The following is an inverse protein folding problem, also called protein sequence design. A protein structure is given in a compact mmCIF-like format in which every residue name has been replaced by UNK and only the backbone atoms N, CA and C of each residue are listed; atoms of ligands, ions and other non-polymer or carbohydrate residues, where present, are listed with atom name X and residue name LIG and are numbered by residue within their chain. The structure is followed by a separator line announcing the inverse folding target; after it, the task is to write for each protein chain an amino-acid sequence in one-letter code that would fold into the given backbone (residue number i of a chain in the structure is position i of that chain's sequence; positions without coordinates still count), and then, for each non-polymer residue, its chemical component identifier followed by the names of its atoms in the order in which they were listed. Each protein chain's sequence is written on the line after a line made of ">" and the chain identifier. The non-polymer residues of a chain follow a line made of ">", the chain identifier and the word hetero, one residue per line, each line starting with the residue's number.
data_IF_038218083315
#
_entry.id   IF_038218083315
#
_cell.length_a   1.000
_cell.length_b   1.000
_cell.length_c   1.000
_cell.angle_alpha   90.00
_cell.angle_beta   90.00
_cell.angle_gamma   90.00
#
_symmetry.space_group_name_H-M   'P 1'
#
loop_
_entity.id
_entity.type
_entity.pdbx_description
1 polymer ?
#
# COMPACT_ATOMS: atom_id res chain seq x y z
N UNK A 1 -40.27 -27.38 39.47
CA UNK A 1 -41.29 -26.87 38.22
C UNK A 1 -40.06 -26.24 37.41
N UNK A 2 -39.57 -26.69 36.22
CA UNK A 2 -40.81 -26.95 35.23
C UNK A 2 -40.80 -25.85 34.52
N UNK A 3 -39.64 -25.54 33.73
CA UNK A 3 -39.76 -25.20 31.79
C UNK A 3 -38.63 -25.11 31.22
N UNK A 4 -38.03 -26.30 30.62
CA UNK A 4 -38.19 -26.40 29.51
C UNK A 4 -38.13 -25.40 28.67
N UNK A 5 -36.67 -24.44 28.22
CA UNK A 5 -36.19 -23.78 26.61
C UNK A 5 -35.55 -25.01 26.46
N UNK A 6 -35.61 -25.37 25.41
CA UNK A 6 -34.85 -25.78 24.38
C UNK A 6 -34.72 -24.56 23.85
N UNK A 7 -33.10 -23.74 24.13
CA UNK A 7 -32.76 -22.52 23.34
C UNK A 7 -31.86 -22.38 23.83
N UNK A 8 -30.22 -21.70 23.77
CA UNK A 8 -29.60 -21.73 22.01
C UNK A 8 -28.82 -23.03 21.70
N UNK A 9 -29.12 -23.56 20.07
CA UNK A 9 -28.66 -23.56 19.04
C UNK A 9 -27.46 -22.71 19.64
N UNK A 10 -26.91 -22.24 19.90
CA UNK A 10 -25.41 -21.52 19.31
C UNK A 10 -25.63 -21.57 17.43
N UNK A 11 -25.90 -20.25 17.13
CA UNK A 11 -26.26 -20.23 15.34
C UNK A 11 -24.58 -21.19 14.95
N UNK A 12 -24.65 -22.13 14.51
CA UNK A 12 -23.15 -22.36 14.40
C UNK A 12 -22.26 -21.87 14.05
N UNK A 13 -23.07 -20.79 12.73
CA UNK A 13 -22.12 -19.07 12.56
C UNK A 13 -21.62 -18.61 13.72
N UNK A 14 -22.11 -18.02 14.79
CA UNK A 14 -21.60 -17.41 16.00
C UNK A 14 -20.34 -17.93 16.67
N UNK A 15 -20.25 -19.09 16.62
CA UNK A 15 -19.17 -20.42 17.17
C UNK A 15 -17.87 -19.79 16.80
N UNK A 16 -18.28 -20.16 15.50
CA UNK A 16 -17.34 -20.25 14.25
C UNK A 16 -16.17 -18.81 14.32
N UNK A 17 -17.59 -17.61 14.13
CA UNK A 17 -17.09 -16.47 13.94
C UNK A 17 -16.44 -15.71 15.05
N UNK A 18 -16.97 -15.98 16.42
CA UNK A 18 -16.43 -15.86 17.50
C UNK A 18 -14.92 -16.23 17.87
N UNK A 19 -14.80 -17.71 17.15
CA UNK A 19 -13.35 -18.20 17.08
C UNK A 19 -12.44 -16.94 16.42
N UNK A 20 -13.15 -16.83 15.10
CA UNK A 20 -11.83 -16.02 14.27
C UNK A 20 -12.11 -14.78 14.45
N UNK A 21 -12.70 -13.91 15.80
CA UNK A 21 -12.73 -13.05 16.28
C UNK A 21 -11.48 -12.64 16.96
N UNK A 22 -12.01 -13.88 18.16
CA UNK A 22 -11.23 -13.71 19.14
C UNK A 22 -10.03 -14.54 18.95
N UNK A 23 -9.37 -15.32 17.99
CA UNK A 23 -8.08 -15.57 17.30
C UNK A 23 -7.18 -14.75 17.14
N UNK A 24 -7.85 -13.35 16.22
CA UNK A 24 -7.05 -12.64 15.46
C UNK A 24 -7.08 -11.08 16.91
N UNK A 25 -8.07 -11.04 17.76
CA UNK A 25 -7.83 -10.26 18.82
C UNK A 25 -7.00 -10.77 19.97
N UNK A 26 -6.90 -11.94 19.68
CA UNK A 26 -5.96 -12.81 21.06
C UNK A 26 -4.51 -12.78 20.70
N UNK A 27 -3.70 -12.08 18.96
CA UNK A 27 -2.26 -11.85 18.88
C UNK A 27 -2.22 -11.12 19.84
N UNK A 28 -3.16 -9.60 19.60
CA UNK A 28 -2.50 -8.39 20.04
C UNK A 28 -3.00 -7.89 21.64
N UNK A 29 -3.59 -8.95 22.32
CA UNK A 29 -3.66 -8.62 23.71
C UNK A 29 -4.31 -9.58 24.51
N UNK A 30 -3.41 -9.50 25.79
CA UNK A 30 -3.44 -10.58 26.78
C UNK A 30 -4.80 -11.12 27.75
N UNK A 31 -5.77 -9.71 27.63
CA UNK A 31 -6.85 -9.74 28.09
C UNK A 31 -7.87 -10.29 26.79
N UNK A 32 -7.64 -10.55 25.84
CA UNK A 32 -8.69 -11.66 25.14
C UNK A 32 -8.36 -12.71 25.11
N UNK A 33 -7.08 -13.27 25.13
CA UNK A 33 -6.44 -14.35 25.07
C UNK A 33 -7.08 -14.97 26.42
N UNK A 34 -7.39 -14.99 27.31
CA UNK A 34 -8.61 -15.84 28.31
C UNK A 34 -9.65 -16.02 28.18
N UNK A 35 -10.12 -15.23 27.45
CA UNK A 35 -12.00 -15.47 26.55
C UNK A 35 -11.29 -16.44 25.20
N UNK A 36 -10.51 -16.11 24.54
CA UNK A 36 -10.15 -17.17 23.05
C UNK A 36 -9.83 -18.90 23.76
N UNK A 37 -9.21 -18.97 24.73
CA UNK A 37 -9.48 -20.18 25.53
C UNK A 37 -10.48 -21.01 25.93
N UNK A 38 -11.42 -20.14 26.74
CA UNK A 38 -12.62 -20.61 26.56
C UNK A 38 -13.58 -20.95 25.21
N UNK A 39 -13.34 -20.08 24.49
CA UNK A 39 -14.66 -20.37 23.00
C UNK A 39 -13.89 -21.39 22.34
N UNK A 40 -12.22 -21.68 21.97
CA UNK A 40 -11.53 -22.52 21.37
C UNK A 40 -11.86 -24.24 22.35
N UNK A 41 -11.95 -24.20 23.60
CA UNK A 41 -12.37 -25.04 24.52
C UNK A 41 -13.88 -25.49 24.02
N UNK A 42 -14.51 -24.62 23.59
CA UNK A 42 -16.15 -25.31 23.51
C UNK A 42 -15.98 -25.36 21.79
N UNK A 43 -15.28 -24.57 20.73
CA UNK A 43 -15.47 -25.35 19.71
C UNK A 43 -14.73 -26.95 19.49
N UNK A 44 -13.59 -26.71 20.02
CA UNK A 44 -12.57 -28.42 20.48
C UNK A 44 -13.66 -29.81 20.88
N UNK A 45 -14.69 -29.18 21.88
CA UNK A 45 -16.22 -29.95 22.22
C UNK A 45 -17.10 -30.21 20.77
N UNK A 46 -17.54 -28.89 20.31
CA UNK A 46 -18.34 -29.41 19.52
C UNK A 46 -17.73 -29.85 18.17
N UNK A 47 -16.49 -29.80 17.83
CA UNK A 47 -15.85 -31.15 16.88
C UNK A 47 -15.60 -32.11 17.44
N UNK A 48 -15.92 -32.71 18.59
CA UNK A 48 -16.06 -33.62 18.85
C UNK A 48 -17.83 -34.32 19.46
N UNK A 49 -18.34 -33.69 18.94
CA UNK A 49 -20.25 -33.75 18.83
C UNK A 49 -20.47 -34.27 20.49
N UNK A 50 -19.24 -32.95 21.55
CA UNK A 50 -20.04 -32.68 23.14
C UNK A 50 -20.50 -31.13 22.91
N UNK A 51 -21.77 -31.10 23.49
CA UNK A 51 -22.18 -30.02 24.05
C UNK A 51 -21.24 -28.67 24.56
N UNK A 52 -21.92 -27.68 24.61
CA UNK A 52 -20.36 -26.18 25.23
C UNK A 52 -21.32 -26.22 26.88
N UNK A 53 -20.79 -26.26 27.76
CA UNK A 53 -21.42 -25.18 28.93
C UNK A 53 -20.42 -23.82 28.66
N UNK A 54 -20.81 -23.13 27.72
CA UNK A 54 -20.54 -21.80 28.27
C UNK A 54 -21.60 -20.75 28.47
N UNK A 55 -21.69 -19.94 29.84
CA UNK A 55 -22.44 -19.09 30.11
C UNK A 55 -21.80 -17.51 29.77
N UNK A 56 -20.31 -17.54 28.44
CA UNK A 56 -19.95 -17.03 28.23
C UNK A 56 -20.51 -15.56 27.73
N UNK A 57 -21.85 -16.00 26.13
CA UNK A 57 -22.67 -15.10 26.03
C UNK A 57 -23.50 -14.57 27.11
N UNK A 58 -24.11 -14.97 27.83
CA UNK A 58 -24.74 -14.11 28.94
C UNK A 58 -24.09 -13.15 30.22
N UNK A 59 -22.57 -13.62 30.01
CA UNK A 59 -21.74 -12.88 30.68
C UNK A 59 -21.36 -11.66 30.08
N UNK A 60 -21.25 -11.42 28.85
CA UNK A 60 -20.69 -10.37 27.95
C UNK A 60 -22.08 -9.84 27.62
N UNK A 61 -23.08 -10.23 27.34
CA UNK A 61 -24.36 -9.54 27.04
C UNK A 61 -24.54 -8.69 28.81
N UNK A 62 -24.73 -9.63 29.73
CA UNK A 62 -24.83 -8.88 30.84
C UNK A 62 -24.21 -7.61 31.05
N UNK A 63 -22.64 -7.53 30.89
CA UNK A 63 -21.93 -6.88 31.47
C UNK A 63 -21.84 -5.68 30.28
N UNK A 64 -21.83 -5.64 29.20
CA UNK A 64 -22.22 -4.63 27.89
C UNK A 64 -24.13 -4.22 28.75
N UNK A 65 -25.05 -4.62 29.03
CA UNK A 65 -26.22 -4.24 29.67
C UNK A 65 -26.04 -3.49 30.78
N UNK A 66 -25.10 -3.86 31.30
CA UNK A 66 -25.26 -3.34 33.24
C UNK A 66 -24.06 -2.02 32.89
N UNK A 67 -23.47 -1.65 32.10
CA UNK A 67 -22.67 -0.81 31.87
C UNK A 67 -23.41 0.54 31.37
N UNK A 68 -24.06 -0.07 29.90
CA UNK A 68 -25.11 0.88 28.80
C UNK A 68 -26.40 0.84 29.49
N UNK A 69 -27.02 0.61 30.95
CA UNK A 69 -28.18 1.32 31.35
C UNK A 69 -27.56 2.24 32.52
N UNK A 70 -26.18 2.33 33.05
CA UNK A 70 -25.64 3.04 33.47
C UNK A 70 -25.23 4.68 33.07
N UNK A 71 -25.98 4.46 31.88
CA UNK A 71 -25.61 5.78 30.61
C UNK A 71 -26.54 5.88 30.36
N UNK A 72 -27.41 5.48 29.48
CA UNK A 72 -29.22 5.67 28.92
C UNK A 72 -29.75 4.38 29.47
N UNK A 73 -30.93 4.34 29.81
CA UNK A 73 -32.09 3.58 29.77
C UNK A 73 -32.75 3.25 28.40
N UNK A 74 -32.97 4.04 27.60
CA UNK A 74 -33.29 3.87 26.21
C UNK A 74 -32.45 2.69 25.34
N UNK A 75 -31.17 3.31 25.36
CA UNK A 75 -30.18 2.37 24.35
C UNK A 75 -30.53 1.15 25.18
N UNK A 76 -30.18 0.97 25.96
CA UNK A 76 -30.05 -0.46 26.68
C UNK A 76 -31.13 -1.38 26.56
N UNK A 77 -32.48 -1.06 26.13
CA UNK A 77 -33.59 -1.25 25.47
C UNK A 77 -33.65 -1.92 24.42
N UNK A 78 -33.23 -0.76 23.33
CA UNK A 78 -32.95 -1.25 21.73
C UNK A 78 -32.13 -1.68 21.46
N UNK A 79 -30.91 -1.69 22.45
CA UNK A 79 -29.31 -2.93 21.94
C UNK A 79 -30.28 -4.42 22.60
N UNK A 80 -31.07 -4.53 23.78
CA UNK A 80 -31.55 -5.63 24.21
C UNK A 80 -32.00 -6.28 22.68
N UNK A 81 -33.18 -5.37 22.25
CA UNK A 81 -34.54 -5.75 21.58
C UNK A 81 -33.77 -6.61 19.89
N UNK A 82 -32.36 -5.68 19.76
CA UNK A 82 -31.69 -5.93 17.98
C UNK A 82 -30.37 -6.74 18.54
N UNK A 83 -29.97 -7.07 19.54
CA UNK A 83 -28.43 -7.76 20.08
C UNK A 83 -28.18 -8.64 18.87
N UNK A 84 -29.16 -9.75 18.55
CA UNK A 84 -28.79 -10.84 17.24
C UNK A 84 -28.43 -10.02 16.06
N UNK A 85 -29.14 -9.06 15.81
CA UNK A 85 -28.99 -8.32 13.86
C UNK A 85 -27.92 -7.16 14.49
N UNK A 86 -27.25 -6.75 15.34
CA UNK A 86 -26.51 -5.92 15.64
C UNK A 86 -25.26 -6.94 15.53
N UNK A 87 -25.13 -7.67 16.25
CA UNK A 87 -24.15 -8.70 16.17
C UNK A 87 -23.33 -9.46 14.91
N UNK A 88 -24.51 -9.54 13.81
CA UNK A 88 -24.59 -9.99 12.54
C UNK A 88 -24.48 -9.11 11.56
N UNK A 89 -24.27 -7.52 11.76
CA UNK A 89 -24.14 -6.41 11.09
C UNK A 89 -22.74 -5.89 11.07
N UNK A 90 -21.92 -6.13 12.35
CA UNK A 90 -20.62 -6.08 12.97
C UNK A 90 -20.11 -7.22 12.24
N UNK A 91 -20.01 -8.27 12.81
CA UNK A 91 -19.76 -9.77 11.93
C UNK A 91 -19.59 -9.31 10.43
N UNK A 92 -20.60 -8.32 9.57
CA UNK A 92 -20.86 -9.19 7.86
C UNK A 92 -19.84 -7.71 7.68
N UNK A 93 -19.80 -6.61 8.86
CA UNK A 93 -18.76 -5.31 8.34
C UNK A 93 -17.41 -5.79 8.49
N UNK A 94 -17.51 -6.50 9.53
CA UNK A 94 -15.74 -7.19 9.86
C UNK A 94 -14.97 -7.95 8.83
N UNK A 95 -16.04 -8.72 8.36
CA UNK A 95 -15.73 -9.87 7.04
C UNK A 95 -15.35 -8.99 6.07
N UNK A 96 -16.72 -7.92 5.67
CA UNK A 96 -15.86 -6.83 4.35
C UNK A 96 -14.99 -6.24 4.68
N UNK A 97 -15.06 -5.16 5.66
CA UNK A 97 -13.27 -4.67 6.25
C UNK A 97 -12.55 -5.49 6.12
N UNK A 98 -12.15 -7.11 6.32
CA UNK A 98 -11.37 -8.01 6.30
C UNK A 98 -10.88 -8.28 4.73
N UNK A 99 -11.88 -8.87 3.75
CA UNK A 99 -12.03 -8.68 2.64
C UNK A 99 -11.21 -7.56 1.75
N UNK A 100 -11.51 -6.30 2.20
CA UNK A 100 -11.62 -5.33 1.47
C UNK A 100 -9.93 -5.02 1.69
N UNK A 101 -9.16 -5.16 3.29
CA UNK A 101 -8.02 -4.92 3.41
C UNK A 101 -6.69 -5.81 2.58
N UNK A 102 -7.73 -7.27 2.57
CA UNK A 102 -7.16 -8.30 1.88
C UNK A 102 -6.86 -7.95 0.36
N UNK A 103 -7.55 -7.40 -0.36
CA UNK A 103 -7.58 -7.37 -1.47
C UNK A 103 -6.84 -5.98 -1.80
N UNK A 104 -7.05 -5.07 -0.96
CA UNK A 104 -5.82 -3.91 -0.84
C UNK A 104 -4.50 -4.61 -0.81
N UNK A 105 -4.40 -5.16 0.01
CA UNK A 105 -2.80 -5.98 0.52
C UNK A 105 -2.29 -6.66 -0.98
N UNK A 106 -3.42 -7.49 -1.21
CA UNK A 106 -3.20 -8.10 -2.61
C UNK A 106 -2.59 -7.04 -4.09
N UNK A 107 -3.37 -6.13 -3.62
CA UNK A 107 -2.98 -5.22 -5.03
C UNK A 107 -1.77 -4.71 -5.10
N UNK A 108 -1.39 -4.26 -3.47
CA UNK A 108 -0.22 -4.08 -3.21
C UNK A 108 0.88 -4.37 -3.34
N UNK A 109 1.25 -6.01 -3.28
CA UNK A 109 1.37 -7.04 -3.33
C UNK A 109 2.26 -7.32 -4.86
N UNK A 110 0.85 -7.40 -5.91
CA UNK A 110 0.86 -7.13 -6.95
C UNK A 110 0.97 -6.24 -8.00
N UNK A 111 0.70 -5.37 -7.73
CA UNK A 111 0.27 -4.07 -8.68
C UNK A 111 1.61 -3.07 -7.50
N UNK A 112 2.24 -3.27 -6.70
CA UNK A 112 2.45 -2.14 -5.91
C UNK A 112 2.11 -0.98 -5.84
N UNK A 113 2.48 0.46 -5.70
CA UNK A 113 1.53 1.49 -5.79
C UNK A 113 1.07 2.15 -7.08
N UNK A 114 1.22 1.50 -8.31
CA UNK A 114 0.81 1.61 -9.06
C UNK A 114 -0.62 1.43 -9.35
N UNK A 115 -1.66 3.03 -10.26
CA UNK A 115 -2.57 2.73 -10.44
C UNK A 115 -3.13 1.95 -11.40
N UNK A 116 -3.78 1.12 -11.40
CA UNK A 116 -4.06 0.33 -13.11
C UNK A 116 -4.77 0.92 -14.25
N UNK A 117 -5.67 2.34 -13.54
CA UNK A 117 -6.02 2.79 -14.66
C UNK A 117 -5.38 4.17 -15.90
N UNK A 118 -4.59 4.51 -14.53
CA UNK A 118 -3.76 5.61 -15.03
C UNK A 118 -2.02 5.14 -15.44
N UNK A 119 -1.84 4.20 -14.86
CA UNK A 119 -0.46 3.57 -14.84
C UNK A 119 0.70 4.36 -14.34
N UNK A 120 0.02 5.24 -13.47
CA UNK A 120 1.09 6.09 -12.27
C UNK A 120 1.37 5.61 -11.21
N UNK A 121 2.65 5.43 -10.82
CA UNK A 121 3.10 5.02 -9.63
C UNK A 121 4.05 5.81 -8.98
N UNK A 122 3.72 6.06 -7.33
CA UNK A 122 3.69 7.38 -6.63
C UNK A 122 4.81 6.91 -6.55
N UNK A 123 5.62 5.55 -6.26
CA UNK A 123 6.54 5.09 -5.58
C UNK A 123 7.74 4.85 -6.58
N UNK A 124 7.45 5.02 -7.79
CA UNK A 124 8.02 4.63 -9.35
C UNK A 124 7.33 5.05 -10.32
N UNK A 125 7.99 6.55 -10.80
CA UNK A 125 7.32 7.18 -12.06
C UNK A 125 7.53 6.64 -13.19
N UNK A 126 7.87 5.63 -13.75
CA UNK A 126 8.28 4.53 -14.57
C UNK A 126 7.94 3.37 -14.42
N UNK A 127 6.62 3.10 -14.32
CA UNK A 127 6.36 1.31 -14.98
C UNK A 127 5.29 1.23 -15.45
N UNK A 128 5.78 1.61 -17.22
CA UNK A 128 4.99 1.38 -18.38
C UNK A 128 5.64 -0.08 -19.02
N UNK A 129 5.02 -0.99 -18.76
CA UNK A 129 4.50 -2.86 -19.67
C UNK A 129 5.44 -3.62 -18.60
N UNK A 130 4.09 -4.34 -18.29
CA UNK A 130 4.57 -5.70 -17.29
C UNK A 130 5.78 -6.53 -18.11
N UNK A 131 6.81 -6.46 -17.10
CA UNK A 131 7.58 -7.63 -16.75
C UNK A 131 8.40 -7.45 -15.58
N UNK A 132 7.93 -8.39 -14.36
CA UNK A 132 8.49 -8.31 -13.12
C UNK A 132 10.31 -8.82 -13.47
N UNK A 133 11.00 -7.52 -13.31
CA UNK A 133 12.42 -7.90 -12.73
C UNK A 133 12.67 -6.06 -11.87
N UNK A 134 12.05 -5.40 -10.86
CA UNK A 134 12.36 -4.67 -9.66
C UNK A 134 13.94 -5.22 -9.18
N UNK A 135 15.12 -5.22 -9.97
CA UNK A 135 16.17 -4.85 -9.52
C UNK A 135 17.29 -4.13 -10.68
N UNK A 136 16.14 -3.35 -11.17
CA UNK A 136 17.31 -2.33 -12.12
C UNK A 136 16.52 -0.87 -11.66
N UNK A 137 16.73 -0.26 -11.05
CA UNK A 137 16.55 1.53 -11.29
C UNK A 137 17.86 1.84 -12.03
N UNK A 138 17.88 1.47 -13.23
CA UNK A 138 19.26 2.43 -14.11
C UNK A 138 18.16 2.75 -14.83
N UNK A 139 18.00 4.17 -14.80
CA UNK A 139 18.22 4.60 -16.47
C UNK A 139 19.46 5.08 -16.36
N UNK A 140 20.37 4.63 -17.79
CA UNK A 140 21.54 4.68 -17.36
C UNK A 140 21.83 6.37 -18.00
N UNK A 141 20.74 6.81 -18.14
CA UNK A 141 21.16 8.16 -18.26
C UNK A 141 20.14 8.86 -18.02
N UNK A 142 19.91 10.18 -17.51
CA UNK A 142 19.01 11.23 -17.15
C UNK A 142 18.98 12.69 -18.43
N UNK A 143 18.00 13.04 -18.24
CA UNK A 143 18.58 14.66 -18.96
C UNK A 143 17.46 15.51 -18.32
N UNK A 144 18.27 16.42 -17.37
CA UNK A 144 17.39 17.19 -16.81
C UNK A 144 17.33 18.93 -18.00
N UNK A 145 16.47 19.43 -18.31
CA UNK A 145 16.06 20.38 -18.56
C UNK A 145 14.88 20.88 -18.29
N UNK A 146 14.93 22.27 -19.02
CA UNK A 146 13.26 23.60 -18.52
C UNK A 146 12.44 23.80 -19.85
N UNK A 147 11.39 23.85 -19.89
CA UNK A 147 10.49 23.64 -20.96
C UNK A 147 10.90 25.27 -21.51
N UNK A 148 10.95 26.26 -20.91
CA UNK A 148 11.62 27.86 -21.61
C UNK A 148 12.73 28.12 -21.67
N UNK A 149 13.58 26.99 -21.86
CA UNK A 149 15.30 26.84 -21.93
C UNK A 149 15.58 26.98 -23.19
N UNK A 150 15.82 27.85 -24.37
CA UNK A 150 16.42 28.00 -25.62
C UNK A 150 17.30 27.06 -26.15
N UNK A 151 18.26 26.96 -25.21
CA UNK A 151 19.20 25.50 -25.06
C UNK A 151 18.64 23.99 -25.35
N UNK A 152 17.88 23.90 -24.33
CA UNK A 152 16.67 22.33 -24.03
C UNK A 152 16.00 22.02 -25.54
N UNK A 153 15.65 22.95 -26.00
CA UNK A 153 14.72 23.45 -27.04
C UNK A 153 15.59 22.62 -27.90
N UNK A 154 17.05 23.47 -28.70
CA UNK A 154 18.05 22.92 -29.41
C UNK A 154 18.34 21.20 -29.58
N UNK A 155 18.27 21.10 -28.10
CA UNK A 155 18.56 19.46 -28.21
C UNK A 155 17.31 18.15 -28.09
N UNK A 156 16.21 18.98 -28.02
CA UNK A 156 14.80 18.03 -28.74
C UNK A 156 15.27 17.10 -29.46
N UNK A 157 15.29 17.78 -30.35
CA UNK A 157 15.88 16.75 -31.99
C UNK A 157 17.28 15.99 -31.89
N UNK A 158 17.89 16.54 -31.36
CA UNK A 158 19.01 15.77 -31.19
C UNK A 158 18.94 14.51 -30.14
N UNK A 159 18.13 14.84 -29.20
CA UNK A 159 18.30 13.21 -28.17
C UNK A 159 17.00 12.74 -28.81
N UNK A 160 16.16 13.17 -29.91
CA UNK A 160 14.87 11.55 -29.96
C UNK A 160 15.55 11.18 -31.14
N UNK A 161 16.35 11.90 -32.29
CA UNK A 161 17.44 11.13 -33.06
C UNK A 161 18.32 10.14 -32.26
N UNK A 162 18.99 10.00 -31.30
CA UNK A 162 19.77 9.22 -30.50
C UNK A 162 18.79 8.01 -30.26
N UNK A 163 18.06 8.43 -29.18
CA UNK A 163 16.87 7.56 -29.08
C UNK A 163 16.71 6.16 -30.02
N UNK A 164 16.15 6.97 -31.12
CA UNK A 164 15.67 6.17 -32.12
C UNK A 164 16.38 5.28 -32.58
N UNK A 165 17.83 6.11 -32.81
CA UNK A 165 19.09 5.09 -33.54
C UNK A 165 19.86 4.38 -32.79
N UNK A 166 19.75 4.70 -31.14
CA UNK A 166 20.57 3.84 -30.37
C UNK A 166 19.57 2.65 -29.58
N UNK A 167 18.57 3.06 -29.43
CA UNK A 167 17.49 2.73 -28.82
C UNK A 167 18.10 2.64 -26.94
N UNK A 168 19.00 3.96 -27.07
CA UNK A 168 19.15 4.30 -25.46
C UNK A 168 18.10 5.21 -24.93
N UNK A 169 17.44 5.37 -24.31
CA UNK A 169 16.08 6.21 -23.60
C UNK A 169 17.05 7.35 -22.54
N UNK A 170 16.49 8.56 -22.52
CA UNK A 170 16.56 9.16 -21.56
C UNK A 170 15.29 9.51 -20.62
N UNK A 171 15.77 9.70 -19.70
CA UNK A 171 14.74 10.19 -18.56
C UNK A 171 14.81 11.54 -18.20
N UNK A 172 13.64 12.19 -18.96
CA UNK A 172 13.63 13.51 -18.96
C UNK A 172 12.68 14.21 -18.12
N UNK A 173 13.52 14.76 -17.10
CA UNK A 173 13.50 15.57 -15.80
C UNK A 173 13.29 17.01 -16.16
N UNK A 174 12.16 17.70 -15.86
CA UNK A 174 11.62 19.05 -16.24
C UNK A 174 12.21 19.97 -14.77
N UNK A 175 12.99 20.80 -14.61
CA UNK A 175 13.72 21.19 -13.33
C UNK A 175 12.42 22.86 -13.17
N UNK A 176 12.44 23.38 -14.21
CA UNK A 176 11.65 24.72 -13.96
C UNK A 176 10.17 25.18 -12.88
N UNK A 177 9.65 23.90 -13.68
CA UNK A 177 8.14 23.87 -13.23
C UNK A 177 7.64 22.69 -12.26
N UNK A 178 8.76 22.33 -12.00
CA UNK A 178 8.38 20.73 -10.85
C UNK A 178 9.93 20.61 -9.90
N UNK A 179 9.19 20.96 -8.67
CA UNK A 179 10.09 21.35 -7.48
C UNK A 179 10.62 19.50 -7.33
N UNK A 180 9.71 18.40 -7.36
CA UNK A 180 10.67 17.26 -6.95
C UNK A 180 11.67 16.83 -8.20
N UNK A 181 11.50 17.33 -9.77
CA UNK A 181 12.74 16.70 -10.41
C UNK A 181 13.74 17.86 -10.19
N UNK A 182 13.18 19.11 -9.73
CA UNK A 182 14.67 20.09 -9.20
C UNK A 182 15.44 19.37 -8.17
N UNK A 183 14.66 19.07 -7.15
CA UNK A 183 15.44 18.31 -5.85
C UNK A 183 16.02 17.27 -6.25
N UNK A 184 15.86 16.43 -7.19
CA UNK A 184 16.43 15.12 -7.99
C UNK A 184 17.96 15.97 -8.54
N UNK A 185 17.93 16.69 -9.12
CA UNK A 185 18.72 18.01 -10.00
C UNK A 185 20.26 18.10 -8.82
N UNK A 186 19.22 18.42 -7.92
CA UNK A 186 20.02 19.19 -6.78
C UNK A 186 20.91 17.84 -5.22
N UNK A 187 20.19 16.81 -5.62
CA UNK A 187 20.83 15.97 -5.42
C UNK A 187 21.88 15.25 -6.19
N UNK A 188 22.22 15.42 -7.27
CA UNK A 188 23.33 15.37 -8.55
C UNK A 188 24.31 16.77 -8.18
N UNK A 189 23.94 17.66 -7.47
CA UNK A 189 24.91 18.98 -7.57
C UNK A 189 26.31 18.95 -7.67
N UNK A 190 26.57 17.87 -6.86
CA UNK A 190 28.38 17.82 -7.08
C UNK A 190 28.50 17.25 -8.04
N UNK A 191 27.89 16.31 -8.55
CA UNK A 191 28.73 15.76 -9.68
C UNK A 191 28.51 16.17 -10.88
N UNK A 192 27.73 17.26 -11.08
CA UNK A 192 27.11 18.29 -12.73
C UNK A 192 27.92 19.38 -12.36
N UNK A 193 28.37 20.06 -11.24
CA UNK A 193 29.56 21.24 -10.77
C UNK A 193 30.31 20.36 -11.17
N UNK A 194 30.72 19.60 -10.87
CA UNK A 194 32.31 18.66 -11.33
C UNK A 194 32.92 18.64 -12.13
N UNK A 195 31.58 18.37 -13.22
CA UNK A 195 31.83 18.07 -14.99
C UNK A 195 31.35 19.28 -15.69
N UNK A 196 30.80 20.21 -15.02
CA UNK A 196 29.90 20.78 -15.65
C UNK A 196 30.46 22.74 -15.30
N UNK A 197 30.63 22.66 -14.13
CA UNK A 197 31.88 24.09 -13.12
C UNK A 197 30.15 24.93 -12.55
N UNK A 198 28.49 24.39 -13.64
CA UNK A 198 28.02 25.21 -12.66
C UNK A 198 26.96 24.01 -13.11
N UNK A 199 25.36 24.05 -11.98
CA UNK A 199 24.51 23.91 -12.06
C UNK A 199 23.18 24.21 -12.91
N UNK A 200 23.64 23.55 -14.29
CA UNK A 200 22.16 24.28 -15.04
C UNK A 200 21.78 23.40 -15.81
N UNK A 201 20.77 23.96 -16.69
CA UNK A 201 20.34 23.16 -17.95
C UNK A 201 20.70 23.50 -19.62
N UNK A 202 20.56 23.11 -20.43
CA UNK A 202 20.39 20.94 -20.43
C UNK A 202 21.67 20.24 -19.72
N UNK A 203 21.49 19.38 -18.75
CA UNK A 203 22.14 18.87 -18.59
C UNK A 203 22.18 17.42 -18.39
N UNK A 204 23.17 16.02 -19.03
CA UNK A 204 22.63 14.74 -19.07
C UNK A 204 23.40 14.48 -18.29
N UNK A 205 23.38 13.20 -16.84
CA UNK A 205 24.28 12.29 -15.84
C UNK A 205 23.36 11.25 -16.30
N UNK A 206 25.06 10.36 -16.30
CA UNK A 206 24.89 8.75 -15.92
C UNK A 206 25.20 8.18 -14.82
N UNK A 207 24.06 7.47 -14.35
CA UNK A 207 23.39 7.11 -13.42
C UNK A 207 24.62 6.09 -12.88
N UNK A 208 24.75 5.32 -13.59
CA UNK A 208 26.35 4.37 -13.67
C UNK A 208 27.62 4.67 -13.14
N UNK A 209 28.13 5.60 -13.25
CA UNK A 209 29.19 6.52 -13.06
C UNK A 209 29.22 7.49 -12.72
N UNK A 210 27.94 8.10 -12.57
CA UNK A 210 27.74 9.69 -12.17
C UNK A 210 28.68 11.03 -12.94
N UNK A 211 28.88 11.04 -13.65
CA UNK A 211 29.31 11.65 -15.20
C UNK A 211 28.18 12.48 -15.54
N UNK A 212 28.60 13.83 -15.70
CA UNK A 212 27.83 14.57 -16.29
C UNK A 212 28.29 15.15 -17.68
N UNK A 213 27.42 15.88 -18.63
CA UNK A 213 27.65 16.21 -19.82
C UNK A 213 26.74 17.36 -19.93
N UNK A 214 26.92 18.83 -19.77
CA UNK A 214 25.99 19.67 -20.34
C UNK A 214 26.08 20.77 -21.05
N UNK A 215 25.40 21.73 -21.59
CA UNK A 215 24.95 22.70 -22.06
C UNK A 215 24.67 21.89 -23.66
N UNK A 216 24.17 22.81 -24.66
CA UNK A 216 23.75 22.27 -26.18
C UNK A 216 24.83 21.81 -27.04
N UNK A 217 24.76 20.50 -27.64
CA UNK A 217 25.77 19.88 -28.22
C UNK A 217 25.75 18.93 -29.66
N UNK A 218 26.04 18.81 -30.17
CA UNK A 218 25.39 18.13 -31.70
C UNK A 218 25.46 16.36 -31.27
N UNK A 219 24.89 16.05 -31.97
CA UNK A 219 24.60 14.35 -31.85
C UNK A 219 25.71 13.29 -31.73
N UNK A 220 27.19 13.64 -31.95
CA UNK A 220 28.07 13.01 -31.69
C UNK A 220 29.03 13.12 -30.65
N UNK A 221 28.74 13.88 -30.28
CA UNK A 221 29.61 14.23 -28.87
C UNK A 221 28.30 13.84 -27.55
N UNK A 222 27.01 13.62 -27.49
CA UNK A 222 26.39 13.11 -26.94
C UNK A 222 26.49 11.83 -27.03
N UNK A 223 26.33 11.05 -28.28
CA UNK A 223 26.91 9.66 -28.41
C UNK A 223 27.89 9.16 -27.74
N UNK A 224 28.95 10.10 -28.30
CA UNK A 224 30.19 9.57 -27.19
C UNK A 224 30.37 9.37 -25.90
N UNK A 225 29.26 10.14 -25.36
CA UNK A 225 28.80 10.09 -23.96
C UNK A 225 28.47 8.87 -23.58
N UNK A 226 27.19 8.17 -24.04
CA UNK A 226 26.63 7.67 -23.92
C UNK A 226 27.46 6.27 -23.85
N UNK A 227 28.63 6.14 -24.96
CA UNK A 227 29.18 4.74 -25.25
C UNK A 227 30.67 4.85 -24.43
N UNK A 228 30.75 6.13 -23.65
CA UNK A 228 31.78 5.66 -22.93
C UNK A 228 31.08 5.90 -21.31
N UNK A 229 29.95 5.92 -21.01
CA UNK A 229 29.47 5.88 -19.91
C UNK A 229 28.04 4.73 -19.39
N UNK A 230 28.18 4.17 -20.54
CA UNK A 230 27.01 3.38 -20.74
C UNK A 230 26.93 1.72 -19.89
#
# INVERSE_FOLDING_TARGET
>A
MSANWRRGCFSMVLCIVALVVFAILGIFSARYRALAGEAFACVGRKLTMRPCESGLEDRIKAKIMATTINRSPRLAGMVNRHFELLSWVFTLLFFASFAYSAYAVYNLATLGTCDPVSGQCVFAPQAQNGTANVCNITASFIEFYGSECPHCQAMVPVVAGIEAETGVFFEKLETWHNDSNREIMLSYSTEIERDCGFLGVPAFLSTKNRKAVCGEMGADKLKQFIIDNG
#
